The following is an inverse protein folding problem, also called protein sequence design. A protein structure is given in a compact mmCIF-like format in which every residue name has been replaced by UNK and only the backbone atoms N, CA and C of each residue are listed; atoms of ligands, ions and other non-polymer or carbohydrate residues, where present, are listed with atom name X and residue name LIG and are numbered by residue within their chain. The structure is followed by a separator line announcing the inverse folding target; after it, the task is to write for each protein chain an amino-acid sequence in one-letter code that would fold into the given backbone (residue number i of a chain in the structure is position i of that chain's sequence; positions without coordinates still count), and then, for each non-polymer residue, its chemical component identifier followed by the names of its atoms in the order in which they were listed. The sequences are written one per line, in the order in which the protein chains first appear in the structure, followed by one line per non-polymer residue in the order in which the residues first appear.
data_IF_269128132495
#
_entry.id   IF_269128132495
#
_cell.length_a   1.000
_cell.length_b   1.000
_cell.length_c   1.000
_cell.angle_alpha   90.00
_cell.angle_beta   90.00
_cell.angle_gamma   90.00
#
_symmetry.space_group_name_H-M   'P 1'
#
loop_
_entity.id
_entity.type
_entity.pdbx_description
1 polymer ?
#
# COMPACT_ATOMS: atom_id res chain seq x y z
N UNK A 1 -88.35 55.29 36.36
CA UNK A 1 -87.83 54.25 35.12
C UNK A 1 -86.62 54.49 34.74
N UNK A 2 -85.76 55.46 34.02
CA UNK A 2 -84.76 55.63 33.97
C UNK A 2 -83.30 54.98 34.84
N UNK A 3 -83.59 55.30 36.41
CA UNK A 3 -82.73 54.22 37.31
C UNK A 3 -82.66 52.85 37.16
N UNK A 4 -83.42 52.01 37.02
CA UNK A 4 -84.14 51.03 36.88
C UNK A 4 -83.01 50.38 35.68
N UNK A 5 -82.72 51.35 34.42
CA UNK A 5 -82.53 51.07 33.20
C UNK A 5 -81.20 50.71 33.77
N UNK A 6 -80.63 51.88 33.95
CA UNK A 6 -79.06 52.04 34.15
C UNK A 6 -78.66 50.98 35.16
N UNK A 7 -79.11 50.32 35.55
CA UNK A 7 -79.06 49.44 37.43
C UNK A 7 -78.61 48.18 36.10
N UNK A 8 -79.53 47.85 35.13
CA UNK A 8 -79.72 46.69 34.07
C UNK A 8 -78.12 47.01 33.16
N UNK A 9 -78.11 48.14 32.56
CA UNK A 9 -76.69 48.52 31.45
C UNK A 9 -75.77 48.02 32.52
N UNK A 10 -75.90 48.68 33.96
CA UNK A 10 -74.33 48.28 34.87
C UNK A 10 -73.60 46.80 35.18
N UNK A 11 -74.73 46.28 34.93
CA UNK A 11 -75.06 44.58 35.48
C UNK A 11 -74.62 44.53 34.60
N UNK A 12 -75.30 44.01 33.23
CA UNK A 12 -74.72 43.60 31.93
C UNK A 12 -73.64 44.23 31.11
N UNK A 13 -73.11 44.88 31.96
CA UNK A 13 -71.18 45.19 31.72
C UNK A 13 -70.42 45.09 32.61
N UNK A 14 -70.80 44.38 33.93
CA UNK A 14 -70.19 43.75 35.09
C UNK A 14 -70.16 42.52 34.65
N UNK A 15 -71.08 41.50 33.77
CA UNK A 15 -71.24 40.50 33.72
C UNK A 15 -69.98 40.39 32.47
N UNK A 16 -69.97 41.53 31.30
CA UNK A 16 -69.51 41.19 30.00
C UNK A 16 -67.58 41.42 30.55
N UNK A 17 -67.63 42.51 31.73
CA UNK A 17 -66.19 43.07 31.88
C UNK A 17 -65.58 40.99 32.86
N UNK A 18 -66.27 40.70 33.59
CA UNK A 18 -66.16 39.56 34.23
C UNK A 18 -65.93 38.38 33.10
N UNK A 19 -66.90 37.95 31.99
CA UNK A 19 -66.58 37.16 31.23
C UNK A 19 -65.18 37.84 30.78
N UNK A 20 -64.73 38.71 29.78
CA UNK A 20 -63.61 38.61 29.66
C UNK A 20 -62.29 38.49 30.67
N UNK A 21 -62.25 39.00 31.70
CA UNK A 21 -60.82 38.83 32.37
C UNK A 21 -61.13 37.38 32.99
N UNK A 22 -62.12 36.67 33.05
CA UNK A 22 -62.22 35.04 33.09
C UNK A 22 -61.52 34.65 31.85
N UNK A 23 -61.94 34.71 30.58
CA UNK A 23 -61.55 34.41 29.05
C UNK A 23 -59.98 34.71 29.41
N UNK A 24 -59.55 35.65 29.72
CA UNK A 24 -57.85 35.94 29.63
C UNK A 24 -57.56 35.42 31.16
N UNK A 25 -57.73 34.83 31.75
CA UNK A 25 -57.31 34.02 32.91
C UNK A 25 -57.10 32.76 32.14
N UNK A 26 -58.41 31.91 31.67
CA UNK A 26 -58.24 30.76 31.11
C UNK A 26 -57.38 30.59 29.75
N UNK A 27 -57.33 31.75 28.96
CA UNK A 27 -56.18 31.69 27.84
C UNK A 27 -54.59 31.92 28.42
N UNK A 28 -55.17 32.55 29.57
CA UNK A 28 -53.03 32.63 30.09
C UNK A 28 -52.73 31.51 30.93
N UNK A 29 -53.80 30.77 31.19
CA UNK A 29 -53.77 29.07 32.08
C UNK A 29 -53.19 28.65 31.06
N UNK A 30 -53.89 28.44 29.64
CA UNK A 30 -53.82 27.31 28.65
C UNK A 30 -52.29 27.74 27.83
N UNK A 31 -51.94 28.50 27.67
CA UNK A 31 -50.36 29.15 27.10
C UNK A 31 -49.54 28.32 28.53
N UNK A 32 -49.51 28.96 29.80
CA UNK A 32 -49.15 28.13 30.73
C UNK A 32 -48.51 26.88 30.14
N UNK A 33 -49.86 26.18 30.41
CA UNK A 33 -50.11 24.67 30.28
C UNK A 33 -48.72 23.75 29.07
N UNK A 34 -49.35 24.66 27.78
CA UNK A 34 -48.58 24.26 26.71
C UNK A 34 -47.04 24.72 26.77
N UNK A 35 -46.43 26.02 27.39
CA UNK A 35 -44.89 26.29 27.66
C UNK A 35 -44.71 25.24 28.49
N UNK A 36 -45.15 24.66 29.14
CA UNK A 36 -44.62 23.72 30.38
C UNK A 36 -44.25 22.28 29.00
N UNK A 37 -45.03 21.64 28.96
CA UNK A 37 -45.06 20.69 28.14
C UNK A 37 -43.88 20.79 26.98
N UNK A 38 -43.79 22.12 26.22
CA UNK A 38 -42.97 22.47 25.23
C UNK A 38 -41.23 21.89 26.11
N UNK A 39 -41.25 23.24 26.89
CA UNK A 39 -39.89 22.81 27.86
C UNK A 39 -39.66 21.76 28.00
N UNK A 40 -40.21 20.44 28.65
CA UNK A 40 -40.49 19.31 29.00
C UNK A 40 -40.02 18.55 27.48
N UNK A 41 -40.86 18.34 26.72
CA UNK A 41 -40.30 18.11 25.45
C UNK A 41 -38.92 18.03 25.04
N UNK A 42 -38.60 19.69 25.02
CA UNK A 42 -37.34 20.05 24.65
C UNK A 42 -36.17 19.76 25.25
N UNK A 43 -36.25 19.49 27.18
CA UNK A 43 -35.46 19.13 27.82
C UNK A 43 -34.89 17.47 27.42
N UNK A 44 -36.50 16.68 27.31
CA UNK A 44 -36.12 15.22 26.74
C UNK A 44 -35.21 14.94 25.72
N UNK A 45 -35.66 15.82 24.62
CA UNK A 45 -34.75 16.03 23.28
C UNK A 45 -32.97 16.08 23.44
N UNK A 46 -33.08 16.98 24.42
CA UNK A 46 -31.60 17.51 24.86
C UNK A 46 -30.55 16.30 25.60
N UNK A 47 -31.56 15.89 26.68
CA UNK A 47 -30.94 14.73 27.46
C UNK A 47 -30.39 13.51 26.46
N UNK A 48 -31.26 13.42 25.93
CA UNK A 48 -31.16 12.39 24.36
C UNK A 48 -30.33 12.67 23.57
N UNK A 49 -30.05 13.35 22.85
CA UNK A 49 -29.00 14.16 21.93
C UNK A 49 -27.74 14.20 22.87
N UNK A 50 -27.64 14.62 24.25
CA UNK A 50 -26.37 14.09 24.59
C UNK A 50 -26.21 12.88 25.21
N UNK A 51 -26.97 12.07 25.52
CA UNK A 51 -26.65 10.42 25.36
C UNK A 51 -26.39 9.90 24.42
N UNK A 52 -26.58 10.26 23.29
CA UNK A 52 -26.56 9.54 22.00
C UNK A 52 -25.13 10.14 21.15
N UNK A 53 -24.82 11.64 21.79
CA UNK A 53 -23.52 11.99 21.60
C UNK A 53 -22.32 11.42 22.58
N UNK A 54 -23.28 10.74 23.48
CA UNK A 54 -21.55 10.76 24.85
C UNK A 54 -21.28 9.06 23.99
N UNK A 55 -22.71 8.05 23.41
CA UNK A 55 -22.07 7.15 22.93
C UNK A 55 -21.01 6.88 21.64
N UNK A 56 -20.82 8.15 21.29
CA UNK A 56 -20.55 8.15 19.85
C UNK A 56 -18.95 7.80 20.01
N UNK A 57 -17.97 8.04 21.13
CA UNK A 57 -16.62 7.55 21.37
C UNK A 57 -16.71 6.27 20.97
N UNK A 58 -17.57 5.29 21.47
CA UNK A 58 -17.61 3.41 21.41
C UNK A 58 -17.72 3.47 20.29
N UNK A 59 -17.86 3.85 19.69
CA UNK A 59 -18.13 3.38 18.05
C UNK A 59 -16.93 2.88 17.24
N UNK A 60 -16.78 2.34 16.40
CA UNK A 60 -15.35 1.87 15.63
C UNK A 60 -15.88 1.32 14.22
N UNK A 61 -15.24 1.52 13.16
CA UNK A 61 -15.12 1.83 12.32
C UNK A 61 -14.05 1.15 11.36
N UNK A 62 -14.45 0.30 10.63
CA UNK A 62 -13.34 -0.47 10.20
C UNK A 62 -14.01 -0.65 8.56
N UNK A 63 -12.40 -0.49 7.91
CA UNK A 63 -12.44 0.01 6.49
C UNK A 63 -10.94 -0.81 5.86
N UNK A 64 -11.24 -1.64 4.56
CA UNK A 64 -10.15 -2.34 4.09
C UNK A 64 -9.63 -1.97 2.77
N UNK A 65 -8.56 -1.49 2.79
CA UNK A 65 -7.83 -0.77 1.78
C UNK A 65 -6.84 -1.52 0.64
N UNK A 66 -7.86 -1.83 -0.80
CA UNK A 66 -6.86 -2.26 -1.11
C UNK A 66 -6.11 -1.68 -2.06
N UNK A 67 -4.77 -1.95 -1.65
CA UNK A 67 -3.17 -1.50 -2.08
C UNK A 67 -3.14 -2.49 -3.08
N UNK A 68 -3.12 -2.16 -4.94
CA UNK A 68 -2.59 -3.03 -5.76
C UNK A 68 -1.38 -2.50 -6.26
N UNK A 69 -0.63 -2.73 -5.86
CA UNK A 69 1.39 -2.43 -6.53
C UNK A 69 2.16 -2.99 -7.04
N UNK A 70 3.04 -2.90 -7.76
CA UNK A 70 4.44 -3.77 -8.63
C UNK A 70 5.37 -3.25 -8.18
N UNK A 71 6.13 -3.70 -7.54
CA UNK A 71 7.52 -3.88 -7.29
C UNK A 71 8.76 -4.38 -8.44
N UNK A 72 9.56 -3.26 -8.94
CA UNK A 72 10.14 -3.68 -9.76
C UNK A 72 11.82 -4.44 -9.67
N UNK A 73 11.62 -5.67 -9.62
CA UNK A 73 12.96 -6.14 -9.23
C UNK A 73 14.08 -6.44 -10.35
N UNK A 74 14.91 -5.50 -10.91
CA UNK A 74 16.41 -5.71 -11.21
C UNK A 74 17.66 -6.47 -10.85
N UNK A 75 18.13 -7.44 -11.06
CA UNK A 75 19.13 -8.29 -10.76
C UNK A 75 20.21 -8.86 -12.00
N UNK A 76 21.28 -8.30 -11.55
CA UNK A 76 22.13 -9.23 -12.59
C UNK A 76 23.43 -9.63 -11.88
N UNK A 77 23.33 -10.89 -12.65
CA UNK A 77 24.19 -12.56 -12.14
C UNK A 77 25.49 -13.01 -12.76
N UNK A 78 26.44 -11.88 -12.63
CA UNK A 78 27.38 -12.91 -13.89
C UNK A 78 27.41 -13.87 -13.35
N UNK A 79 27.83 -14.45 -14.44
CA UNK A 79 28.18 -16.40 -14.36
C UNK A 79 29.58 -16.10 -15.02
N UNK A 80 30.36 -17.06 -14.67
CA UNK A 80 31.67 -17.09 -15.12
C UNK A 80 32.31 -18.62 -15.50
N UNK A 81 32.48 -19.13 -16.70
CA UNK A 81 32.41 -20.27 -16.77
C UNK A 81 34.14 -20.75 -17.93
N UNK A 82 35.05 -21.18 -16.98
CA UNK A 82 35.89 -21.64 -17.56
C UNK A 82 35.88 -23.25 -18.26
N UNK A 83 36.15 -23.28 -19.74
CA UNK A 83 36.24 -24.72 -20.25
C UNK A 83 37.32 -24.79 -20.89
N UNK A 84 38.68 -25.64 -20.72
CA UNK A 84 39.83 -26.29 -21.69
C UNK A 84 39.39 -27.32 -22.45
N UNK A 85 39.74 -26.32 -23.89
CA UNK A 85 39.36 -26.97 -25.60
C UNK A 85 40.85 -27.67 -25.05
N UNK A 86 41.19 -28.97 -25.37
CA UNK A 86 42.19 -29.30 -25.92
C UNK A 86 42.61 -30.30 -27.66
N UNK A 87 42.84 -29.69 -28.45
CA UNK A 87 43.88 -30.09 -29.62
C UNK A 87 44.99 -30.98 -29.13
N UNK A 88 44.71 -32.30 -29.90
CA UNK A 88 45.52 -33.71 -30.29
C UNK A 88 45.68 -33.62 -31.51
N UNK A 89 46.64 -33.69 -32.08
CA UNK A 89 47.06 -34.02 -33.28
C UNK A 89 48.91 -34.08 -33.41
N UNK A 90 49.02 -34.98 -34.54
CA UNK A 90 50.31 -35.25 -35.18
C UNK A 90 50.30 -35.07 -36.55
N UNK A 91 51.42 -34.49 -37.07
CA UNK A 91 52.06 -34.01 -38.65
C UNK A 91 52.73 -35.06 -38.65
N UNK A 92 52.46 -36.09 -39.59
CA UNK A 92 53.35 -36.70 -40.25
C UNK A 92 54.34 -35.96 -41.06
N UNK A 93 55.93 -36.40 -41.00
CA UNK A 93 57.07 -35.50 -42.01
C UNK A 93 57.12 -36.76 -42.85
N UNK A 94 57.17 -37.01 -43.96
CA UNK A 94 57.62 -37.92 -44.82
C UNK A 94 58.71 -37.28 -45.98
N UNK A 95 60.05 -37.47 -45.97
CA UNK A 95 60.82 -37.09 -46.60
C UNK A 95 62.28 -37.60 -46.97
N UNK A 96 62.70 -37.70 -48.27
CA UNK A 96 63.82 -38.63 -48.44
C UNK A 96 64.79 -37.29 -48.61
N UNK A 97 65.79 -37.75 -47.93
CA UNK A 97 67.28 -36.76 -48.12
C UNK A 97 68.30 -37.84 -48.74
N UNK A 98 68.58 -37.05 -50.23
CA UNK A 98 69.91 -37.93 -50.92
C UNK A 98 71.31 -37.59 -50.24
N UNK A 99 71.70 -38.41 -49.84
CA UNK A 99 73.61 -37.84 -49.12
C UNK A 99 74.44 -38.52 -49.91
N UNK A 100 75.92 -38.53 -50.21
CA UNK A 100 76.64 -38.68 -50.70
C UNK A 100 78.01 -39.37 -49.69
N UNK A 101 78.05 -40.91 -49.40
CA UNK A 101 78.86 -41.43 -48.38
C UNK A 101 80.21 -41.75 -48.94
N UNK A 102 81.10 -41.19 -48.62
CA UNK A 102 82.31 -41.81 -49.32
C UNK A 102 83.33 -43.22 -48.62
N UNK A 103 82.93 -44.11 -49.16
CA UNK A 103 83.52 -45.57 -48.17
C UNK A 103 85.03 -45.84 -49.36
N UNK A 104 86.24 -45.68 -48.41
CA UNK A 104 87.33 -46.31 -48.18
C UNK A 104 88.17 -47.99 -48.27
N UNK A 105 87.99 -48.41 -49.47
CA UNK A 105 88.25 -49.41 -49.42
C UNK A 105 89.85 -50.21 -49.64
N UNK A 106 90.44 -50.57 -48.13
CA UNK A 106 91.44 -51.25 -47.54
C UNK A 106 91.90 -52.38 -48.62
N UNK A 107 93.21 -52.52 -48.69
CA UNK A 107 94.37 -52.46 -48.28
C UNK A 107 95.08 -51.35 -49.99
N UNK A 108 94.10 -51.12 -50.65
CA UNK A 108 94.37 -50.35 -52.00
C UNK A 108 93.88 -48.72 -52.19
N UNK A 109 93.25 -48.50 -51.23
CA UNK A 109 93.58 -46.73 -50.39
C UNK A 109 92.14 -46.45 -51.73
N UNK A 110 91.50 -47.00 -52.48
CA UNK A 110 90.47 -46.55 -52.98
C UNK A 110 89.17 -45.85 -52.38
N UNK A 111 88.77 -44.51 -53.27
CA UNK A 111 87.73 -44.02 -52.48
C UNK A 111 86.30 -44.21 -53.49
N UNK A 112 85.08 -44.68 -53.57
CA UNK A 112 84.28 -45.07 -53.89
C UNK A 112 83.12 -43.78 -52.78
N UNK A 113 82.41 -43.03 -53.77
CA UNK A 113 81.38 -42.31 -53.43
C UNK A 113 79.76 -43.46 -53.55
N UNK A 114 79.66 -43.08 -52.86
CA UNK A 114 78.01 -43.99 -52.77
C UNK A 114 76.69 -42.96 -52.44
N UNK A 115 76.21 -42.45 -53.34
CA UNK A 115 74.97 -41.77 -52.88
C UNK A 115 73.55 -42.73 -52.44
N UNK A 116 73.37 -42.27 -51.63
CA UNK A 116 72.63 -43.12 -50.71
C UNK A 116 71.01 -41.99 -50.02
N UNK A 117 69.92 -42.61 -50.80
CA UNK A 117 68.83 -42.10 -50.39
C UNK A 117 68.25 -42.66 -48.85
N UNK A 118 68.06 -41.81 -47.73
CA UNK A 118 67.96 -42.13 -46.19
C UNK A 118 66.44 -41.08 -46.15
N UNK A 119 65.11 -42.00 -45.82
CA UNK A 119 63.58 -42.05 -45.81
C UNK A 119 63.81 -41.34 -44.33
N UNK A 120 63.25 -40.38 -44.10
CA UNK A 120 63.11 -39.75 -42.95
C UNK A 120 61.74 -39.68 -42.88
N UNK A 121 60.97 -40.25 -41.61
CA UNK A 121 59.53 -40.20 -41.72
C UNK A 121 59.48 -39.86 -39.93
N UNK A 122 58.78 -38.41 -39.72
CA UNK A 122 59.59 -38.10 -38.33
C UNK A 122 57.85 -37.78 -38.15
N UNK A 123 57.37 -38.37 -36.61
CA UNK A 123 55.67 -37.59 -36.45
C UNK A 123 55.63 -36.39 -35.86
N UNK A 124 55.96 -35.19 -35.54
CA UNK A 124 55.41 -34.07 -35.09
C UNK A 124 54.58 -33.81 -34.03
N UNK A 125 54.11 -34.26 -32.80
CA UNK A 125 53.34 -34.56 -31.64
C UNK A 125 52.74 -32.74 -31.71
N UNK A 126 51.44 -32.80 -31.65
CA UNK A 126 50.62 -31.28 -31.50
C UNK A 126 50.18 -31.89 -30.12
N UNK A 127 50.57 -31.05 -29.25
CA UNK A 127 49.79 -30.78 -28.28
C UNK A 127 49.36 -28.69 -27.41
N UNK A 128 47.66 -28.55 -27.40
CA UNK A 128 47.55 -27.22 -27.23
C UNK A 128 46.01 -27.72 -26.74
N UNK A 129 46.37 -26.68 -25.16
CA UNK A 129 45.36 -26.45 -24.63
C UNK A 129 44.84 -25.26 -24.56
N UNK A 130 43.81 -25.13 -24.96
CA UNK A 130 43.41 -23.39 -24.61
C UNK A 130 42.25 -23.15 -23.84
N UNK A 131 42.75 -22.41 -22.65
CA UNK A 131 41.64 -21.94 -22.15
C UNK A 131 40.47 -20.85 -22.29
N UNK A 132 39.50 -21.27 -23.01
CA UNK A 132 38.38 -20.36 -23.12
C UNK A 132 37.71 -19.71 -21.70
N UNK A 133 37.59 -18.55 -21.78
CA UNK A 133 36.32 -17.76 -20.49
C UNK A 133 35.14 -17.37 -21.13
N UNK A 134 34.11 -18.02 -20.75
CA UNK A 134 32.66 -17.22 -21.44
C UNK A 134 32.32 -16.51 -20.12
N UNK A 135 32.32 -15.36 -20.16
CA UNK A 135 31.32 -14.19 -19.31
C UNK A 135 30.56 -13.89 -20.01
N UNK A 136 29.19 -14.56 -19.45
CA UNK A 136 27.67 -14.10 -19.59
C UNK A 136 27.30 -13.42 -18.27
N UNK A 137 26.33 -12.28 -18.56
CA UNK A 137 25.42 -11.80 -17.77
C UNK A 137 24.01 -12.24 -17.94
N UNK A 138 23.32 -13.24 -16.16
CA UNK A 138 21.69 -12.71 -16.58
C UNK A 138 21.08 -11.76 -16.22
N UNK A 139 20.16 -11.64 -16.78
CA UNK A 139 19.28 -10.25 -15.96
C UNK A 139 18.34 -10.68 -15.97
N UNK A 140 17.71 -10.36 -14.72
CA UNK A 140 16.53 -10.67 -14.40
C UNK A 140 15.74 -9.33 -14.16
N UNK A 141 14.63 -9.35 -15.10
CA UNK A 141 13.74 -7.94 -14.73
C UNK A 141 12.27 -8.18 -14.93
N UNK A 142 11.62 -7.76 -14.03
CA UNK A 142 10.36 -8.65 -13.69
C UNK A 142 9.72 -7.59 -12.79
N UNK A 143 7.99 -7.66 -13.15
CA UNK A 143 7.45 -7.02 -11.75
C UNK A 143 6.84 -7.98 -10.94
N UNK A 144 6.97 -7.91 -9.46
CA UNK A 144 6.16 -8.17 -8.75
C UNK A 144 4.89 -7.40 -8.22
N UNK A 145 3.98 -8.33 -8.37
CA UNK A 145 2.54 -8.09 -7.92
C UNK A 145 2.32 -7.76 -6.53
N UNK A 146 2.15 -7.04 -5.93
CA UNK A 146 1.54 -6.62 -4.29
C UNK A 146 -0.13 -6.36 -4.53
N UNK A 147 -0.37 -7.61 -4.20
CA UNK A 147 -2.11 -7.06 -3.78
C UNK A 147 -2.77 -7.48 -2.29
N UNK A 148 -2.36 -6.45 -1.71
CA UNK A 148 -2.29 -6.54 0.11
C UNK A 148 -4.23 -6.08 0.09
N UNK A 149 -4.24 -6.25 1.14
CA UNK A 149 -5.96 -5.63 1.73
C UNK A 149 -5.61 -5.23 3.10
N UNK A 150 -5.32 -3.91 3.69
CA UNK A 150 -4.88 -3.74 4.74
C UNK A 150 -6.18 -3.01 5.74
N UNK A 151 -6.53 -4.08 6.82
CA UNK A 151 -7.50 -3.56 7.52
C UNK A 151 -6.72 -2.11 8.03
N UNK A 152 -7.76 -1.49 8.39
CA UNK A 152 -8.09 -0.11 9.49
C UNK A 152 -8.74 -0.58 10.30
N UNK A 153 -8.64 -0.24 11.44
CA UNK A 153 -9.41 -0.04 12.25
C UNK A 153 -9.10 1.71 13.21
N UNK A 154 -11.04 2.00 13.27
CA UNK A 154 -10.59 3.63 13.88
C UNK A 154 -11.48 3.50 15.11
N UNK A 155 -10.97 3.89 16.07
CA UNK A 155 -11.94 3.95 17.32
C UNK A 155 -12.28 5.27 17.08
N UNK A 156 -13.64 5.82 17.31
CA UNK A 156 -14.21 7.06 16.97
C UNK A 156 -13.72 8.34 18.07
N UNK A 157 -13.52 6.82 19.37
CA UNK A 157 -13.18 8.12 20.88
C UNK A 157 -11.61 8.25 20.80
N UNK A 158 -10.88 8.04 20.18
CA UNK A 158 -9.35 8.09 19.84
C UNK A 158 -9.30 8.86 18.66
N UNK A 159 -9.58 9.65 18.59
CA UNK A 159 -9.66 10.71 17.25
C UNK A 159 -9.65 11.89 17.79
N UNK A 160 -9.16 13.12 17.28
CA UNK A 160 -9.79 14.38 17.42
C UNK A 160 -11.54 14.89 17.31
N UNK A 161 -11.96 13.96 16.70
CA UNK A 161 -13.74 13.98 16.89
C UNK A 161 -14.32 14.00 18.08
N UNK A 162 -13.66 13.63 18.82
CA UNK A 162 -13.77 13.30 20.95
C UNK A 162 -14.40 14.98 21.20
N UNK A 163 -13.24 15.46 20.79
CA UNK A 163 -12.91 17.06 21.22
C UNK A 163 -14.06 17.65 20.66
N UNK A 164 -14.52 17.56 19.85
CA UNK A 164 -15.51 18.22 19.07
C UNK A 164 -16.90 17.80 19.78
N UNK A 165 -17.12 16.53 19.59
CA UNK A 165 -18.50 16.19 20.15
C UNK A 165 -18.44 16.19 21.53
N UNK A 166 -17.54 16.53 22.70
CA UNK A 166 -17.10 17.04 23.87
C UNK A 166 -17.59 18.53 24.23
N UNK A 167 -17.21 19.25 23.01
CA UNK A 167 -17.50 20.64 22.99
C UNK A 167 -19.15 20.84 22.36
N UNK A 168 -20.00 19.61 21.91
CA UNK A 168 -21.36 19.90 21.47
C UNK A 168 -22.20 19.32 22.71
N UNK A 169 -21.56 18.40 23.23
CA UNK A 169 -22.29 18.10 24.77
C UNK A 169 -22.51 18.71 25.19
N UNK A 170 -20.96 20.03 25.69
CA UNK A 170 -21.37 21.04 26.85
C UNK A 170 -22.11 22.60 26.44
N UNK A 171 -22.65 22.53 25.19
CA UNK A 171 -23.12 23.46 24.50
C UNK A 171 -24.62 22.73 24.49
N UNK A 172 -25.13 21.25 24.25
CA UNK A 172 -25.84 21.37 24.42
C UNK A 172 -26.28 21.26 26.36
N UNK A 173 -25.33 21.53 26.87
CA UNK A 173 -25.79 20.67 28.58
C UNK A 173 -26.07 22.32 28.98
N UNK A 174 -25.75 23.50 28.48
CA UNK A 174 -25.50 24.64 28.75
C UNK A 174 -26.83 25.14 28.26
N UNK A 175 -27.44 24.59 27.29
CA UNK A 175 -28.89 25.49 26.73
C UNK A 175 -29.73 24.44 28.01
N UNK A 176 -29.88 22.81 28.16
CA UNK A 176 -30.36 22.13 29.18
C UNK A 176 -30.44 22.47 30.18
N UNK A 177 -29.53 23.21 30.95
CA UNK A 177 -29.14 24.45 32.45
C UNK A 177 -30.30 26.17 32.09
N UNK A 178 -30.32 26.27 30.92
CA UNK A 178 -30.85 27.72 30.69
C UNK A 178 -32.19 27.10 30.54
N UNK A 179 -32.90 26.40 29.62
CA UNK A 179 -34.25 26.02 30.15
C UNK A 179 -34.81 24.87 31.46
N UNK A 180 -33.87 24.71 32.28
CA UNK A 180 -33.90 24.34 33.58
C UNK A 180 -35.42 24.92 34.43
#
# INVERSE_FOLDING_TARGET
MTTTLLFIVLFILVLISLALNAGLIVYGLRIRGQLMGLRETVRHMLAEAITDLGSFGDLSLRYDIPVKDSLPVNAHIPLKEQMNISVKGSIPVNQVVQTTVTITASPFGIKVPLDVEVPLNINVPIDITLPVTIDHDLVIDTDVPIDLNVPIHIELGKTELTDFVDQVVESLRRLEELIS
#
